data_IF_457163184523
#
_entry.id   IF_457163184523
#
_cell.length_a   1.000
_cell.length_b   1.000
_cell.length_c   1.000
_cell.angle_alpha   90.00
_cell.angle_beta   90.00
_cell.angle_gamma   90.00
#
_symmetry.space_group_name_H-M   'P 1'
#
loop_
_entity.id
_entity.type
_entity.pdbx_description
1 polymer ?
#
# COMPACT_ATOMS: atom_id res chain seq x y z
N UNK A 1 -27.06 1.35 11.77
CA UNK A 1 -26.06 -0.12 11.59
C UNK A 1 -25.03 -0.35 12.15
N UNK A 2 -24.81 -1.85 12.38
CA UNK A 2 -23.30 -2.01 13.73
C UNK A 2 -21.95 -1.78 12.30
N UNK A 3 -21.57 -0.58 12.70
CA UNK A 3 -20.21 -0.82 11.48
C UNK A 3 -19.54 -1.35 12.53
N UNK A 4 -19.02 -2.83 12.71
CA UNK A 4 -18.04 -3.46 12.83
C UNK A 4 -16.53 -3.17 12.29
N UNK A 5 -15.70 -2.06 12.74
CA UNK A 5 -14.34 -2.01 11.57
C UNK A 5 -13.86 -3.36 11.85
N UNK A 6 -14.26 -4.40 10.90
CA UNK A 6 -12.98 -5.72 10.66
C UNK A 6 -11.13 -5.08 10.72
N UNK A 7 -10.79 -5.52 11.53
CA UNK A 7 -8.91 -4.98 11.28
C UNK A 7 -8.77 -5.50 9.95
N UNK A 8 -8.43 -4.82 9.01
CA UNK A 8 -8.01 -5.34 7.80
C UNK A 8 -6.35 -5.78 8.08
N UNK A 9 -5.69 -6.68 7.10
CA UNK A 9 -4.78 -7.20 7.28
C UNK A 9 -3.80 -6.77 5.87
N UNK A 10 -3.41 -6.07 6.76
CA UNK A 10 -2.72 -5.21 5.09
C UNK A 10 -0.83 -5.62 4.76
N UNK A 11 -0.72 -5.93 3.89
CA UNK A 11 -0.07 -6.23 3.27
C UNK A 11 2.10 -5.85 3.62
N UNK A 12 2.66 -7.07 3.88
CA UNK A 12 4.45 -6.19 4.59
C UNK A 12 4.64 -5.68 3.49
N UNK A 13 5.22 -4.51 3.65
CA UNK A 13 5.90 -3.43 2.49
C UNK A 13 7.04 -3.60 3.16
N UNK A 14 8.24 -3.99 2.44
CA UNK A 14 9.65 -3.98 3.07
C UNK A 14 10.40 -2.66 3.02
N UNK A 15 11.21 -2.54 4.21
CA UNK A 15 11.84 -0.98 4.26
C UNK A 15 13.42 -2.17 4.04
N UNK A 16 13.94 -0.82 3.20
CA UNK A 16 15.09 -0.39 2.76
C UNK A 16 15.99 0.46 3.63
N UNK A 17 17.18 0.35 3.44
CA UNK A 17 18.35 1.13 4.39
C UNK A 17 18.61 2.71 3.38
N UNK A 18 17.89 2.72 2.48
CA UNK A 18 18.34 4.23 1.65
C UNK A 18 18.17 5.64 2.97
N UNK A 19 19.39 6.06 2.65
CA UNK A 19 19.04 7.19 3.25
C UNK A 19 20.02 8.26 2.46
N UNK A 20 19.30 9.69 2.18
CA UNK A 20 20.27 10.20 1.60
C UNK A 20 20.87 11.63 2.06
N UNK A 21 21.48 12.65 1.76
CA UNK A 21 22.22 13.75 2.66
C UNK A 21 21.53 14.69 2.27
N UNK A 22 20.77 15.86 2.80
CA UNK A 22 20.48 17.05 1.92
C UNK A 22 20.96 18.19 3.04
N UNK A 23 22.31 18.63 2.68
CA UNK A 23 23.07 19.83 3.19
C UNK A 23 24.02 19.58 4.64
N UNK A 24 23.71 18.52 5.16
CA UNK A 24 24.45 17.95 6.51
C UNK A 24 23.37 17.13 7.12
N UNK A 25 21.88 16.80 6.66
CA UNK A 25 20.51 16.64 7.26
C UNK A 25 20.45 15.36 6.14
N UNK A 26 20.28 13.89 7.17
CA UNK A 26 19.93 13.04 6.72
C UNK A 26 18.64 12.55 6.54
N UNK A 27 18.47 12.13 5.34
CA UNK A 27 16.94 11.47 5.57
C UNK A 27 16.90 10.42 5.00
N UNK A 28 15.87 9.38 5.29
CA UNK A 28 15.42 8.35 5.02
C UNK A 28 14.55 8.18 4.55
N UNK A 29 14.67 7.39 3.24
CA UNK A 29 13.83 6.81 2.34
C UNK A 29 13.85 5.03 2.46
N UNK A 30 12.72 4.52 3.27
CA UNK A 30 12.73 3.34 3.25
C UNK A 30 12.18 2.44 2.19
N UNK A 31 11.29 2.98 1.67
CA UNK A 31 10.43 2.99 0.23
C UNK A 31 10.92 3.26 -1.20
N UNK A 32 11.47 3.54 -1.16
CA UNK A 32 12.85 3.91 -2.50
C UNK A 32 12.55 3.11 -3.58
N UNK A 33 12.41 1.88 -3.60
CA UNK A 33 12.41 0.68 -4.32
C UNK A 33 10.59 0.43 -4.83
N UNK A 34 9.95 1.40 -4.17
CA UNK A 34 8.45 1.86 -4.97
C UNK A 34 8.56 2.65 -6.23
N UNK A 35 9.56 3.55 -6.33
CA UNK A 35 10.04 3.92 -7.53
C UNK A 35 10.08 3.53 -8.64
N UNK A 36 10.68 2.33 -8.97
CA UNK A 36 10.55 1.52 -10.06
C UNK A 36 9.36 0.86 -10.19
N UNK A 37 8.79 1.10 -11.01
CA UNK A 37 7.12 0.85 -11.04
C UNK A 37 7.21 -0.95 -11.72
N UNK A 38 8.86 -0.61 -12.41
CA UNK A 38 8.60 -2.36 -13.64
C UNK A 38 9.58 -3.19 -12.69
N UNK A 39 9.43 -3.04 -11.30
CA UNK A 39 10.57 -4.26 -10.81
C UNK A 39 9.13 -5.19 -10.40
N UNK A 40 9.94 -6.54 -10.29
CA UNK A 40 8.42 -7.66 -9.57
C UNK A 40 8.55 -7.09 -8.31
N UNK A 41 8.93 -6.45 -7.59
CA UNK A 41 8.78 -6.06 -6.08
C UNK A 41 7.54 -5.29 -6.12
N UNK A 42 7.65 -4.14 -7.08
CA UNK A 42 7.15 -3.32 -6.77
C UNK A 42 5.39 -3.68 -7.30
N UNK A 43 5.45 -4.59 -8.48
CA UNK A 43 4.41 -5.05 -8.97
C UNK A 43 3.33 -5.68 -8.29
N UNK A 44 3.74 -6.82 -7.59
CA UNK A 44 4.22 -7.56 -6.40
C UNK A 44 3.03 -7.13 -5.26
N UNK A 45 3.74 -5.89 -5.07
CA UNK A 45 3.09 -4.96 -4.24
C UNK A 45 1.68 -4.33 -4.39
N UNK A 46 1.78 -3.99 -5.55
CA UNK A 46 0.59 -3.05 -6.07
C UNK A 46 -0.37 -4.03 -6.18
N UNK A 47 -0.04 -5.89 -6.59
CA UNK A 47 -1.55 -6.40 -6.44
C UNK A 47 -1.59 -6.95 -5.19
N UNK A 48 -1.24 -7.06 -4.03
CA UNK A 48 -1.24 -7.16 -2.22
C UNK A 48 -2.22 -6.14 -1.81
N UNK A 49 -1.69 -4.68 -2.20
CA UNK A 49 -3.02 -3.82 -2.06
C UNK A 49 -3.57 -3.60 -2.92
N UNK A 50 -4.00 -4.33 -3.95
CA UNK A 50 -5.21 -3.81 -4.71
C UNK A 50 -6.14 -5.41 -3.91
N UNK A 51 -5.43 -6.40 -3.74
CA UNK A 51 -6.56 -7.57 -2.98
C UNK A 51 -7.00 -6.84 -1.59
N UNK A 52 -6.11 -6.11 -0.61
CA UNK A 52 -6.97 -5.40 0.13
C UNK A 52 -8.31 -4.15 -0.14
N UNK A 53 -8.02 -3.54 -0.86
CA UNK A 53 -8.74 -2.59 -1.48
C UNK A 53 -9.97 -3.14 -1.86
N UNK A 54 -9.97 -3.77 -3.01
CA UNK A 54 -11.21 -4.34 -3.66
C UNK A 54 -11.75 -5.42 -2.97
N UNK A 55 -11.09 -6.02 -1.64
CA UNK A 55 -11.94 -6.84 -0.49
C UNK A 55 -12.71 -6.16 0.24
N UNK A 56 -12.11 -4.82 0.79
CA UNK A 56 -13.10 -3.84 1.29
C UNK A 56 -14.02 -3.09 0.84
N UNK A 57 -13.70 -2.79 -0.67
CA UNK A 57 -14.62 -1.98 -1.42
C UNK A 57 -15.73 -3.32 -2.07
N UNK A 58 -15.81 -4.77 -1.82
CA UNK A 58 -16.47 -5.76 -1.85
C UNK A 58 -17.56 -5.38 -1.17
N UNK A 59 -17.58 -5.24 -0.24
CA UNK A 59 -18.21 -5.35 1.20
C UNK A 59 -19.21 -4.20 1.32
N UNK A 60 -18.91 -3.68 0.41
CA UNK A 60 -19.75 -2.11 0.57
C UNK A 60 -21.23 -2.42 -0.71
N UNK A 61 -22.48 -2.43 -0.03
CA UNK A 61 -23.70 -3.33 -0.68
C UNK A 61 -24.03 -1.96 -1.65
N UNK A 62 -24.34 -0.46 -1.95
CA UNK A 62 -24.22 0.31 -2.69
C UNK A 62 -23.26 0.84 -3.66
N UNK A 63 -22.26 0.24 -3.78
CA UNK A 63 -21.08 -0.09 -4.35
C UNK A 63 -21.72 -0.22 -6.03
N UNK A 64 -22.53 -0.79 -5.96
CA UNK A 64 -22.93 -1.70 -7.58
C UNK A 64 -23.89 -0.50 -7.75
N UNK A 65 -24.97 0.31 -7.29
CA UNK A 65 -25.73 0.80 -7.82
C UNK A 65 -24.75 2.26 -8.05
N UNK A 66 -23.45 2.44 -8.39
CA UNK A 66 -22.61 3.67 -7.97
C UNK A 66 -21.81 3.99 -9.59
N UNK A 67 -21.68 2.62 -9.86
CA UNK A 67 -20.76 2.47 -11.53
C UNK A 67 -21.64 2.75 -12.64
#
# INVERSE_FOLDING_TARGET
MPSTSQPLNYPKSRKADQVDDYHGTLVADPYRWLEDPDSEETKAWVEAQNQVTFGYLSEIPTRETLK
#
